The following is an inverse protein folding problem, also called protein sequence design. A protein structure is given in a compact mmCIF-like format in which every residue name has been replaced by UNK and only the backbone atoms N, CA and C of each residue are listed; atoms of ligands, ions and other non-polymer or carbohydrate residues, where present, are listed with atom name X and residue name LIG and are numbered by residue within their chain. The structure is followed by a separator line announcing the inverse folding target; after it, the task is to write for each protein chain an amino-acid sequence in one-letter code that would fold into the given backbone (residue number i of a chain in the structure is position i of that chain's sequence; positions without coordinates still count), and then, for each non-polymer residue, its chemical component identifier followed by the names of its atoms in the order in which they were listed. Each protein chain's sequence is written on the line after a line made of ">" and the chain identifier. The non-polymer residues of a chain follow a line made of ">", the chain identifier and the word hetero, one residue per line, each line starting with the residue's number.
data_IF_051863062839
#
_entry.id   IF_051863062839
#
_cell.length_a   1.000
_cell.length_b   1.000
_cell.length_c   1.000
_cell.angle_alpha   90.00
_cell.angle_beta   90.00
_cell.angle_gamma   90.00
#
_symmetry.space_group_name_H-M   'P 1'
#
loop_
_entity.id
_entity.type
_entity.pdbx_description
1 polymer ?
#
# COMPACT_ATOMS: atom_id res chain seq x y z
N UNK A 1 0.17 28.48 61.02
CA UNK A 1 -1.39 27.68 61.07
C UNK A 1 -1.70 27.30 59.48
N UNK A 2 -1.33 26.50 58.69
CA UNK A 2 -2.24 25.92 57.18
C UNK A 2 -2.56 24.48 56.88
N UNK A 3 -3.00 23.94 56.68
CA UNK A 3 -3.43 22.76 56.79
C UNK A 3 -2.67 22.22 55.30
N UNK A 4 -1.72 21.40 55.54
CA UNK A 4 -1.70 20.14 54.26
C UNK A 4 -2.06 19.11 54.08
N UNK A 5 -3.18 19.15 53.21
CA UNK A 5 -3.98 18.21 52.88
C UNK A 5 -4.55 17.87 51.64
N UNK A 6 -3.49 17.60 50.75
CA UNK A 6 -4.35 16.96 49.13
C UNK A 6 -2.71 16.40 48.47
N UNK A 7 -2.75 15.08 49.13
CA UNK A 7 -1.69 14.60 48.84
C UNK A 7 -1.46 12.98 48.86
N UNK A 8 -2.69 12.48 49.41
CA UNK A 8 -3.25 10.59 49.19
C UNK A 8 -4.11 10.49 48.09
N UNK A 9 -5.11 10.98 47.12
CA UNK A 9 -6.16 10.77 46.82
C UNK A 9 -5.50 10.19 45.58
N UNK A 10 -4.43 10.04 44.79
CA UNK A 10 -3.66 9.56 43.67
C UNK A 10 -3.49 8.17 43.68
N UNK A 11 -3.32 7.39 44.83
CA UNK A 11 -2.57 6.30 44.61
C UNK A 11 -3.79 5.11 45.07
N UNK A 12 -4.67 5.40 45.22
CA UNK A 12 -5.86 4.23 45.10
C UNK A 12 -6.32 3.87 44.04
N UNK A 13 -6.23 4.48 43.07
CA UNK A 13 -7.13 4.03 41.62
C UNK A 13 -5.86 3.16 40.91
N UNK A 14 -5.30 2.57 41.13
CA UNK A 14 -4.59 1.99 39.88
C UNK A 14 -4.02 0.24 40.76
N UNK A 15 -5.00 -0.59 41.38
CA UNK A 15 -5.34 -1.57 41.77
C UNK A 15 -6.45 -2.54 41.85
N UNK A 16 -7.37 -2.22 41.21
CA UNK A 16 -8.43 -2.87 40.78
C UNK A 16 -8.43 -3.44 39.49
N UNK A 17 -8.15 -3.74 38.55
CA UNK A 17 -8.36 -4.23 37.17
C UNK A 17 -7.19 -5.07 37.31
N UNK A 18 -7.15 -5.91 38.00
CA UNK A 18 -6.32 -7.71 37.64
C UNK A 18 -7.66 -8.78 38.19
N UNK A 19 -8.80 -8.46 37.18
CA UNK A 19 -9.74 -9.87 37.28
C UNK A 19 -8.89 -11.27 36.44
N UNK A 20 -8.81 -11.79 36.56
CA UNK A 20 -8.09 -13.33 36.41
C UNK A 20 -9.23 -13.45 35.27
N UNK A 21 -8.27 -14.06 33.93
CA UNK A 21 -9.56 -14.92 32.70
C UNK A 21 -9.09 -16.18 33.59
N UNK A 22 -9.50 -16.52 33.93
CA UNK A 22 -9.21 -18.45 33.82
C UNK A 22 -9.36 -18.98 32.41
N UNK A 23 -8.11 -19.27 32.47
CA UNK A 23 -8.10 -20.00 31.38
C UNK A 23 -8.71 -21.58 30.73
N UNK A 24 -9.76 -21.68 30.45
CA UNK A 24 -10.72 -22.78 30.28
C UNK A 24 -9.83 -23.43 29.36
N UNK A 25 -9.34 -25.06 30.16
CA UNK A 25 -8.77 -25.91 28.51
C UNK A 25 -9.95 -26.46 27.85
N UNK A 26 -10.34 -26.07 26.89
CA UNK A 26 -11.15 -26.85 25.96
C UNK A 26 -10.09 -27.65 25.48
N UNK A 27 -10.48 -29.02 24.80
CA UNK A 27 -9.69 -29.89 24.21
C UNK A 27 -8.94 -29.88 22.68
N UNK A 28 -7.90 -30.05 22.62
CA UNK A 28 -7.44 -30.14 21.32
C UNK A 28 -8.19 -31.05 20.33
N UNK A 29 -9.58 -30.36 19.83
CA UNK A 29 -9.34 -30.87 18.37
C UNK A 29 -8.73 -30.27 17.09
N UNK A 30 -7.61 -30.88 17.62
CA UNK A 30 -6.54 -30.91 16.15
C UNK A 30 -6.14 -32.16 15.22
N UNK A 31 -7.09 -32.09 14.28
CA UNK A 31 -7.21 -32.82 13.27
C UNK A 31 -5.78 -32.99 12.63
N UNK A 32 -4.47 -33.00 12.95
CA UNK A 32 -3.26 -33.22 12.37
C UNK A 32 -3.34 -34.77 11.58
N UNK A 33 -4.08 -34.52 10.47
CA UNK A 33 -4.17 -35.20 9.34
C UNK A 33 -2.42 -35.70 8.57
N UNK A 34 -1.76 -36.84 9.50
CA UNK A 34 -0.68 -36.76 9.07
C UNK A 34 -0.31 -37.63 7.69
N UNK A 35 0.27 -36.53 6.72
CA UNK A 35 0.35 -37.11 5.55
C UNK A 35 1.05 -38.69 5.59
N UNK A 36 1.77 -39.12 6.25
CA UNK A 36 2.17 -39.83 6.33
C UNK A 36 1.40 -41.94 7.04
N UNK A 37 -0.46 -41.16 6.95
CA UNK A 37 -1.09 -42.59 7.44
C UNK A 37 -2.17 -42.60 5.57
N UNK A 38 -1.56 -42.28 4.50
CA UNK A 38 -2.17 -42.57 3.40
C UNK A 38 -1.66 -44.28 3.46
N UNK A 39 -2.53 -45.05 3.27
CA UNK A 39 -1.86 -45.91 2.69
C UNK A 39 -1.42 -46.25 1.65
N UNK A 40 -0.37 -46.06 1.32
CA UNK A 40 0.43 -46.80 -0.02
C UNK A 40 0.06 -48.49 -0.36
N UNK A 41 -0.69 -48.39 -1.16
CA UNK A 41 -1.06 -49.59 -1.89
C UNK A 41 -0.03 -50.57 -2.41
N UNK A 42 -0.01 -51.59 -1.38
CA UNK A 42 1.03 -52.71 -1.13
C UNK A 42 1.06 -53.15 -2.85
N UNK A 43 2.22 -53.06 -3.73
CA UNK A 43 2.20 -53.83 -4.85
C UNK A 43 3.78 -54.88 -4.05
N UNK A 44 3.45 -55.93 -3.98
CA UNK A 44 4.44 -57.08 -3.94
C UNK A 44 5.29 -56.86 -4.89
N UNK A 45 6.77 -57.21 -4.54
CA UNK A 45 7.21 -58.58 -5.09
C UNK A 45 8.85 -58.40 -4.45
N UNK A 46 9.72 -59.49 -4.54
CA UNK A 46 10.29 -60.05 -3.29
C UNK A 46 11.75 -59.97 -3.15
N UNK A 47 12.80 -59.79 -2.17
CA UNK A 47 13.70 -60.27 -1.69
C UNK A 47 14.62 -60.37 -3.01
N UNK A 48 16.24 -59.95 -2.69
CA UNK A 48 17.22 -60.69 -2.31
C UNK A 48 18.19 -59.27 -1.37
N UNK A 49 18.40 -60.01 -0.28
CA UNK A 49 19.87 -60.08 0.47
C UNK A 49 21.29 -59.68 -0.22
N UNK A 50 21.53 -58.81 0.80
CA UNK A 50 23.05 -58.92 0.80
C UNK A 50 24.04 -57.70 1.03
N UNK A 51 24.16 -57.83 2.34
CA UNK A 51 25.42 -56.89 3.05
C UNK A 51 25.80 -55.65 2.82
N UNK A 52 25.95 -54.75 4.33
CA UNK A 52 26.59 -53.95 5.04
C UNK A 52 28.12 -53.83 4.72
N UNK A 53 29.21 -53.56 4.91
CA UNK A 53 29.22 -52.14 5.78
C UNK A 53 29.73 -51.10 5.49
N UNK A 54 29.24 -50.40 6.61
CA UNK A 54 30.42 -48.83 6.98
C UNK A 54 31.20 -48.01 6.46
N UNK A 55 30.82 -46.56 5.85
CA UNK A 55 31.67 -45.95 6.44
C UNK A 55 31.13 -44.31 6.86
N UNK A 56 31.56 -43.33 7.94
CA UNK A 56 31.08 -42.43 8.08
C UNK A 56 31.60 -41.39 7.05
N UNK A 57 31.58 -40.44 6.77
CA UNK A 57 31.93 -38.95 5.77
C UNK A 57 30.82 -37.54 6.11
N UNK A 58 31.45 -36.90 6.45
CA UNK A 58 31.04 -35.40 6.41
C UNK A 58 31.06 -34.70 5.11
N UNK A 59 30.20 -34.21 4.26
CA UNK A 59 30.15 -33.63 3.34
C UNK A 59 29.47 -33.00 3.15
N UNK A 60 29.38 -31.46 3.41
CA UNK A 60 29.33 -30.06 3.42
C UNK A 60 28.95 -30.49 2.07
N UNK A 61 27.78 -29.34 1.69
CA UNK A 61 26.36 -29.37 0.85
C UNK A 61 27.40 -28.05 -0.12
N UNK A 62 27.87 -28.63 -1.59
CA UNK A 62 28.48 -27.66 -2.31
C UNK A 62 27.27 -26.95 -3.19
N UNK A 63 27.24 -25.56 -2.89
CA UNK A 63 26.34 -24.05 -3.31
C UNK A 63 26.41 -24.09 -4.77
N UNK A 64 26.59 -25.22 -5.66
CA UNK A 64 26.50 -25.46 -7.23
C UNK A 64 25.78 -24.06 -7.68
N UNK A 65 26.86 -23.01 -7.91
CA UNK A 65 26.75 -21.50 -8.67
C UNK A 65 26.77 -22.59 -10.52
N UNK A 66 25.13 -22.32 -10.78
CA UNK A 66 25.21 -23.35 -12.46
C UNK A 66 25.71 -21.82 -13.21
N UNK A 67 26.99 -22.37 -13.86
CA UNK A 67 27.52 -21.02 -14.94
C UNK A 67 26.98 -21.49 -16.08
N UNK A 68 25.77 -20.82 -16.07
CA UNK A 68 25.04 -20.70 -17.60
C UNK A 68 26.32 -20.05 -18.75
N UNK A 69 26.95 -21.16 -20.06
CA UNK A 69 27.78 -21.48 -20.90
C UNK A 69 26.68 -20.00 -22.15
N UNK A 70 27.23 -18.64 -22.42
CA UNK A 70 26.33 -18.04 -23.46
C UNK A 70 26.72 -18.19 -24.41
N UNK A 71 26.38 -18.81 -25.71
CA UNK A 71 26.66 -18.83 -26.82
C UNK A 71 25.44 -17.84 -27.84
N UNK A 72 26.27 -16.65 -28.80
CA UNK A 72 25.10 -16.08 -29.55
C UNK A 72 23.78 -15.61 -28.99
N UNK A 73 23.99 -15.15 -27.32
CA UNK A 73 22.81 -14.31 -27.05
C UNK A 73 22.05 -15.03 -26.81
N UNK A 74 22.25 -16.28 -26.98
CA UNK A 74 21.44 -17.76 -26.13
C UNK A 74 21.57 -18.37 -24.97
N UNK A 75 21.15 -18.48 -24.15
CA UNK A 75 21.56 -18.91 -22.74
C UNK A 75 21.01 -20.41 -23.13
N UNK A 76 21.60 -21.74 -22.59
CA UNK A 76 21.40 -22.99 -22.27
C UNK A 76 20.92 -23.10 -20.60
N UNK A 77 19.45 -23.89 -20.47
CA UNK A 77 19.07 -23.93 -19.84
C UNK A 77 18.49 -25.59 -19.73
N UNK A 78 19.26 -26.62 -18.42
CA UNK A 78 18.60 -27.34 -18.11
C UNK A 78 17.54 -28.12 -17.35
N UNK A 79 16.06 -28.25 -17.73
CA UNK A 79 14.83 -28.28 -17.12
C UNK A 79 15.52 -29.17 -15.82
N UNK A 80 15.20 -28.77 -14.72
CA UNK A 80 15.26 -29.48 -13.52
C UNK A 80 13.43 -30.09 -12.59
N UNK A 81 13.30 -31.04 -11.91
CA UNK A 81 12.01 -31.53 -11.60
C UNK A 81 11.64 -30.35 -11.00
N UNK A 82 10.57 -30.12 -10.99
CA UNK A 82 9.58 -28.70 -10.68
C UNK A 82 9.36 -27.42 -11.25
N UNK A 83 10.37 -27.56 -12.21
CA UNK A 83 10.79 -26.10 -13.26
C UNK A 83 9.55 -25.88 -13.96
N UNK A 84 8.94 -24.86 -14.18
CA UNK A 84 8.33 -24.56 -15.14
C UNK A 84 9.06 -22.98 -16.22
N UNK A 85 8.80 -22.83 -17.38
CA UNK A 85 9.24 -22.00 -17.93
C UNK A 85 9.30 -20.46 -17.37
N UNK A 86 8.08 -20.38 -16.77
CA UNK A 86 8.27 -18.93 -16.04
C UNK A 86 9.09 -19.16 -15.25
N UNK A 87 8.64 -19.76 -14.23
CA UNK A 87 9.83 -19.80 -12.79
C UNK A 87 11.14 -19.84 -12.86
N UNK A 88 11.52 -20.46 -14.32
CA UNK A 88 12.74 -20.58 -14.60
C UNK A 88 13.70 -19.19 -15.05
N UNK A 89 12.64 -18.65 -15.81
CA UNK A 89 12.78 -17.27 -16.19
C UNK A 89 12.92 -16.27 -15.25
N UNK A 90 12.15 -16.07 -14.12
CA UNK A 90 11.82 -14.94 -13.02
C UNK A 90 13.34 -15.50 -12.26
N UNK A 91 13.19 -16.84 -11.41
CA UNK A 91 13.99 -16.89 -10.63
C UNK A 91 15.71 -17.03 -11.17
N UNK A 92 16.21 -17.20 -12.64
CA UNK A 92 17.38 -17.86 -12.85
C UNK A 92 17.78 -16.55 -13.46
N UNK A 93 16.76 -15.83 -14.31
CA UNK A 93 17.44 -14.79 -15.06
C UNK A 93 16.49 -13.08 -14.64
N UNK A 94 16.29 -13.11 -13.50
CA UNK A 94 15.64 -12.07 -13.26
C UNK A 94 14.73 -11.04 -13.87
N UNK A 95 13.75 -12.00 -14.56
CA UNK A 95 12.71 -12.04 -15.58
C UNK A 95 11.28 -11.11 -14.45
N UNK A 96 10.98 -9.84 -14.88
CA UNK A 96 9.61 -9.39 -14.47
C UNK A 96 8.43 -10.10 -14.83
N UNK A 97 7.23 -10.42 -14.58
CA UNK A 97 5.80 -11.37 -14.84
C UNK A 97 5.75 -11.00 -16.63
N UNK A 98 5.91 -9.77 -16.23
CA UNK A 98 5.27 -9.17 -17.82
C UNK A 98 6.34 -9.43 -19.59
N UNK A 99 7.77 -9.34 -18.63
CA UNK A 99 8.65 -9.67 -19.32
C UNK A 99 8.74 -11.00 -19.70
N UNK A 100 8.42 -11.88 -18.60
CA UNK A 100 8.69 -13.38 -19.03
C UNK A 100 7.15 -13.80 -19.90
N UNK A 101 6.06 -13.49 -19.94
CA UNK A 101 4.95 -13.29 -20.36
C UNK A 101 5.30 -13.19 -22.28
N UNK A 102 5.95 -11.49 -22.53
CA UNK A 102 6.36 -11.34 -23.92
C UNK A 102 7.35 -12.92 -24.63
N UNK A 103 8.44 -13.30 -23.29
CA UNK A 103 9.56 -14.19 -24.12
C UNK A 103 9.12 -15.62 -24.17
N UNK A 104 7.99 -15.91 -23.71
CA UNK A 104 7.43 -17.66 -23.68
C UNK A 104 7.39 -17.75 -24.92
N UNK A 105 6.40 -16.95 -25.63
CA UNK A 105 6.10 -17.62 -27.06
C UNK A 105 7.37 -17.82 -28.01
N UNK A 106 8.28 -17.53 -28.10
CA UNK A 106 9.71 -17.07 -28.53
C UNK A 106 10.58 -18.12 -27.89
N UNK A 107 10.63 -18.56 -26.58
CA UNK A 107 11.56 -19.94 -26.64
C UNK A 107 10.93 -21.08 -26.95
N UNK A 108 8.94 -20.88 -27.10
CA UNK A 108 8.31 -22.07 -27.42
C UNK A 108 8.63 -22.29 -28.45
N UNK A 109 9.01 -21.19 -29.59
CA UNK A 109 9.23 -21.36 -31.06
C UNK A 109 10.24 -21.94 -31.66
N UNK A 110 11.46 -21.38 -30.69
CA UNK A 110 13.07 -21.68 -31.07
C UNK A 110 13.29 -23.00 -30.50
N UNK A 111 12.42 -23.63 -29.25
CA UNK A 111 12.92 -24.71 -28.70
C UNK A 111 11.75 -25.98 -28.98
N UNK A 112 10.96 -25.35 -30.23
CA UNK A 112 10.02 -26.68 -30.49
C UNK A 112 9.13 -27.53 -29.60
N UNK A 113 8.61 -26.47 -28.60
CA UNK A 113 7.63 -26.81 -27.67
C UNK A 113 6.37 -26.34 -27.71
N UNK A 114 5.14 -27.39 -28.08
CA UNK A 114 4.18 -27.35 -28.62
C UNK A 114 3.52 -26.75 -27.32
N UNK A 115 3.75 -27.46 -25.71
CA UNK A 115 2.85 -27.09 -24.84
C UNK A 115 3.97 -26.78 -23.57
N UNK A 116 3.85 -25.25 -23.45
CA UNK A 116 5.11 -24.70 -22.46
C UNK A 116 4.82 -25.26 -20.85
N UNK A 117 3.41 -26.02 -20.62
CA UNK A 117 3.09 -26.43 -19.44
C UNK A 117 4.01 -27.98 -18.96
N UNK A 118 4.88 -28.64 -20.14
CA UNK A 118 4.17 -30.27 -19.93
C UNK A 118 6.72 -29.77 -20.17
N UNK A 119 7.21 -29.42 -19.81
CA UNK A 119 8.66 -29.28 -19.61
C UNK A 119 9.14 -30.63 -19.24
N UNK A 120 9.76 -31.56 -19.76
CA UNK A 120 10.75 -32.92 -19.79
C UNK A 120 11.80 -32.08 -18.48
N UNK A 121 12.00 -33.27 -17.57
CA UNK A 121 12.96 -33.18 -16.91
C UNK A 121 14.33 -33.56 -17.26
N UNK A 122 15.23 -32.42 -17.79
CA UNK A 122 16.47 -33.02 -17.97
C UNK A 122 16.36 -32.16 -19.50
N UNK A 123 15.99 -31.60 -20.27
CA UNK A 123 15.04 -30.95 -21.59
C UNK A 123 16.19 -29.60 -21.66
N UNK A 124 17.12 -29.57 -23.04
CA UNK A 124 17.53 -28.17 -22.44
C UNK A 124 16.62 -27.24 -23.43
N UNK A 125 16.74 -26.45 -22.97
CA UNK A 125 16.24 -25.03 -23.43
C UNK A 125 17.29 -24.16 -23.62
N UNK A 126 16.88 -23.21 -25.15
CA UNK A 126 17.28 -22.03 -25.24
C UNK A 126 16.53 -20.57 -25.58
N UNK A 127 17.52 -19.78 -24.04
CA UNK A 127 16.66 -18.40 -24.03
C UNK A 127 16.98 -17.72 -24.51
N UNK A 128 16.85 -16.91 -25.57
CA UNK A 128 16.63 -15.79 -26.33
C UNK A 128 16.85 -14.45 -25.35
N UNK A 129 18.15 -14.47 -24.85
CA UNK A 129 17.72 -13.09 -24.07
C UNK A 129 18.29 -11.90 -24.57
N UNK A 130 17.74 -11.50 -25.58
CA UNK A 130 18.19 -10.28 -26.33
C UNK A 130 18.87 -9.10 -25.38
N UNK A 131 19.74 -9.01 -24.80
CA UNK A 131 20.63 -8.39 -24.11
C UNK A 131 20.09 -7.19 -24.16
N UNK A 132 19.00 -6.52 -23.22
CA UNK A 132 19.28 -5.54 -22.34
C UNK A 132 20.33 -5.18 -21.93
N UNK A 133 20.81 -4.20 -22.90
CA UNK A 133 22.06 -3.83 -22.09
C UNK A 133 22.63 -3.49 -20.86
N UNK A 134 23.77 -4.16 -20.09
CA UNK A 134 25.02 -4.05 -19.37
C UNK A 134 24.43 -2.64 -18.62
N UNK A 135 24.48 -2.93 -17.06
CA UNK A 135 24.65 -2.17 -16.46
C UNK A 135 25.84 -1.02 -16.56
N UNK A 136 25.04 0.27 -16.99
CA UNK A 136 26.17 1.24 -17.14
C UNK A 136 26.81 1.83 -16.19
N UNK A 137 27.83 1.79 -15.63
CA UNK A 137 28.47 2.29 -14.73
C UNK A 137 28.67 3.55 -15.17
N UNK A 138 27.65 4.56 -14.45
CA UNK A 138 28.18 5.70 -15.13
C UNK A 138 29.70 6.42 -14.65
N UNK A 139 29.71 6.49 -15.68
CA UNK A 139 31.25 7.08 -15.56
C UNK A 139 30.94 8.24 -16.60
N UNK A 140 31.43 9.41 -16.40
CA UNK A 140 31.38 10.58 -17.09
C UNK A 140 32.11 10.89 -19.11
N UNK A 141 31.43 11.22 -19.49
CA UNK A 141 31.70 12.32 -20.86
C UNK A 141 31.07 12.43 -21.78
N UNK A 142 30.35 13.60 -22.16
CA UNK A 142 30.35 14.38 -23.24
C UNK A 142 30.26 13.75 -24.96
N UNK A 143 29.90 14.05 -25.77
CA UNK A 143 29.27 13.50 -27.16
C UNK A 143 28.21 13.93 -27.88
N UNK A 144 28.05 15.13 -27.93
CA UNK A 144 27.39 15.53 -29.16
C UNK A 144 26.08 15.47 -29.84
N UNK A 145 25.03 15.65 -29.56
CA UNK A 145 23.83 15.10 -30.59
C UNK A 145 23.59 16.11 -31.85
N UNK A 146 23.60 15.48 -33.08
CA UNK A 146 23.02 15.64 -34.43
C UNK A 146 21.64 16.00 -34.33
N UNK A 147 21.30 17.36 -34.40
CA UNK A 147 19.97 17.77 -34.98
C UNK A 147 19.10 17.16 -36.04
N UNK A 148 18.00 16.46 -35.74
CA UNK A 148 16.76 16.08 -37.00
C UNK A 148 16.10 17.05 -38.02
N UNK A 149 16.43 17.35 -38.57
CA UNK A 149 15.80 17.96 -39.79
C UNK A 149 14.27 17.48 -39.64
N UNK A 150 13.38 18.32 -39.69
CA UNK A 150 11.61 18.22 -39.83
C UNK A 150 11.07 17.08 -40.81
N UNK A 151 10.56 16.49 -40.55
CA UNK A 151 9.05 16.11 -41.39
C UNK A 151 8.35 16.64 -41.47
N UNK A 152 7.72 16.99 -42.67
CA UNK A 152 6.57 17.52 -43.65
C UNK A 152 4.74 17.63 -43.15
N UNK A 153 4.27 18.36 -42.93
CA UNK A 153 3.06 18.27 -43.10
C UNK A 153 1.78 17.17 -43.52
N UNK A 154 1.12 17.18 -42.73
CA UNK A 154 0.24 16.06 -42.90
C UNK A 154 -1.66 17.23 -43.11
N UNK A 155 -1.46 17.46 -44.48
CA UNK A 155 -2.74 18.29 -44.92
C UNK A 155 -4.12 17.63 -44.41
N UNK A 156 -4.81 18.76 -43.48
CA UNK A 156 -5.99 18.05 -42.92
C UNK A 156 -6.72 17.87 -44.42
N UNK A 157 -7.73 17.00 -44.10
CA UNK A 157 -9.43 16.67 -45.08
C UNK A 157 -10.27 16.52 -44.36
N UNK A 158 -11.09 17.51 -44.47
CA UNK A 158 -12.70 17.29 -43.96
C UNK A 158 -13.46 16.63 -44.27
N UNK A 159 -14.34 15.61 -43.35
CA UNK A 159 -15.40 15.24 -44.07
C UNK A 159 -16.59 15.46 -43.30
N UNK A 160 -17.30 16.18 -44.10
CA UNK A 160 -18.64 17.15 -43.15
C UNK A 160 -19.98 15.71 -43.60
N UNK A 161 -20.22 16.13 -42.76
CA UNK A 161 -22.27 15.84 -43.33
C UNK A 161 -22.70 14.65 -43.16
N UNK A 162 -23.94 14.56 -42.11
CA UNK A 162 -24.99 13.21 -42.19
C UNK A 162 -25.65 13.52 -40.68
N UNK A 163 -26.98 13.84 -41.11
CA UNK A 163 -27.87 14.24 -39.93
C UNK A 163 -28.82 13.24 -39.59
N UNK A 164 -29.43 13.27 -38.68
CA UNK A 164 -30.70 12.48 -38.52
C UNK A 164 -31.01 12.40 -36.31
N UNK A 165 -31.76 13.30 -36.91
CA UNK A 165 -32.86 13.58 -35.27
C UNK A 165 -33.02 13.04 -33.91
N UNK A 166 -33.42 13.34 -33.21
CA UNK A 166 -34.10 12.92 -31.83
C UNK A 166 -35.73 12.33 -31.64
N UNK A 167 -35.30 11.61 -30.71
CA UNK A 167 -36.95 11.50 -30.29
C UNK A 167 -36.65 11.78 -28.05
N UNK A 168 -37.10 12.88 -27.93
CA UNK A 168 -38.36 13.29 -27.23
C UNK A 168 -38.56 11.79 -26.27
N UNK A 169 -38.31 12.40 -24.95
CA UNK A 169 -39.81 11.93 -23.53
C UNK A 169 -39.55 11.85 -22.17
N UNK A 170 -39.40 13.48 -21.82
CA UNK A 170 -39.20 13.15 -20.41
C UNK A 170 -40.21 13.22 -20.04
N UNK A 171 -40.28 12.16 -18.29
CA UNK A 171 -41.58 12.04 -17.40
C UNK A 171 -41.29 13.15 -16.06
N UNK A 172 -41.60 14.56 -16.01
CA UNK A 172 -41.48 14.90 -14.98
C UNK A 172 -42.69 14.27 -13.81
N UNK A 173 -42.79 14.81 -13.04
CA UNK A 173 -42.64 13.98 -11.01
C UNK A 173 -43.89 13.07 -10.75
N UNK A 174 -43.98 11.81 -9.94
CA UNK A 174 -44.82 11.86 -8.84
C UNK A 174 -45.10 11.91 -8.06
N UNK A 175 -45.40 12.94 -7.99
CA UNK A 175 -46.37 13.33 -6.33
C UNK A 175 -46.63 12.32 -5.20
N UNK A 176 -45.89 11.72 -4.46
CA UNK A 176 -46.16 11.23 -3.21
C UNK A 176 -46.67 11.87 -2.10
N UNK A 177 -48.08 11.16 -1.74
CA UNK A 177 -48.58 11.89 -0.18
C UNK A 177 -48.05 12.01 0.67
N UNK A 178 -48.70 13.14 1.48
CA UNK A 178 -48.43 13.09 2.60
C UNK A 178 -48.04 12.13 3.68
N UNK A 179 -47.23 11.76 4.87
CA UNK A 179 -47.52 11.48 6.44
C UNK A 179 -47.61 12.39 7.06
N UNK A 180 -48.21 12.71 7.85
CA UNK A 180 -48.73 13.65 9.10
C UNK A 180 -47.41 13.57 9.85
N UNK A 181 -47.11 14.70 10.16
CA UNK A 181 -46.24 15.23 11.50
C UNK A 181 -47.29 14.60 13.04
N UNK A 182 -46.34 13.92 14.09
CA UNK A 182 -46.41 14.26 15.09
C UNK A 182 -46.37 15.16 15.83
N UNK A 183 -47.22 15.09 16.47
CA UNK A 183 -47.05 17.10 17.90
C UNK A 183 -45.88 16.95 18.27
N UNK A 184 -46.15 18.35 18.56
CA UNK A 184 -45.11 18.89 19.39
C UNK A 184 -45.49 19.10 20.86
N UNK A 185 -44.58 18.61 21.87
CA UNK A 185 -45.04 18.80 23.26
C UNK A 185 -44.86 20.15 23.98
N UNK A 186 -45.50 20.83 24.86
CA UNK A 186 -45.64 22.01 25.13
C UNK A 186 -44.74 22.41 26.22
N UNK A 187 -44.55 23.52 25.87
CA UNK A 187 -43.35 24.46 26.35
C UNK A 187 -43.31 24.67 28.07
N UNK A 188 -41.92 24.38 28.06
CA UNK A 188 -41.69 24.45 29.77
C UNK A 188 -41.29 25.72 29.85
N UNK A 189 -41.81 26.97 31.07
CA UNK A 189 -41.59 27.92 31.69
C UNK A 189 -39.74 28.34 31.62
N UNK A 190 -39.90 30.12 32.15
CA UNK A 190 -38.80 30.76 31.79
C UNK A 190 -38.25 30.09 33.30
N UNK A 191 -37.11 30.21 33.45
CA UNK A 191 -36.32 30.41 34.47
C UNK A 191 -35.33 31.22 34.64
N UNK A 192 -34.68 31.59 35.89
CA UNK A 192 -34.51 33.29 36.28
C UNK A 192 -33.38 33.71 35.51
N UNK A 193 -33.54 34.99 34.81
CA UNK A 193 -32.82 35.52 34.60
C UNK A 193 -31.41 36.31 35.15
N UNK A 194 -29.90 35.21 35.45
CA UNK A 194 -29.42 35.33 36.41
C UNK A 194 -28.24 36.46 35.62
N UNK A 195 -28.32 37.55 36.21
CA UNK A 195 -27.68 38.97 35.94
C UNK A 195 -26.17 38.21 35.65
N UNK A 196 -25.88 38.20 34.54
CA UNK A 196 -24.22 38.16 33.56
C UNK A 196 -23.80 39.44 34.40
N UNK A 197 -22.86 39.09 35.07
CA UNK A 197 -21.69 39.96 35.28
C UNK A 197 -20.96 40.63 34.17
N UNK A 198 -20.57 41.70 34.05
CA UNK A 198 -20.11 41.84 32.78
C UNK A 198 -19.06 41.54 32.52
N UNK A 199 -18.83 40.29 31.46
CA UNK A 199 -17.66 39.26 31.26
C UNK A 199 -16.41 40.34 31.23
N UNK A 200 -15.43 40.64 32.00
CA UNK A 200 -14.72 41.69 31.48
C UNK A 200 -13.88 41.13 29.82
N UNK A 201 -14.20 41.70 29.40
CA UNK A 201 -13.53 41.70 27.57
C UNK A 201 -11.86 41.93 27.84
N UNK A 202 -11.36 40.94 28.27
CA UNK A 202 -10.23 40.84 28.60
C UNK A 202 -9.24 41.41 27.49
N UNK A 203 -8.81 42.55 27.28
CA UNK A 203 -8.02 43.06 26.23
C UNK A 203 -7.02 42.25 25.94
N UNK A 204 -7.11 41.92 24.48
CA UNK A 204 -5.90 41.28 23.53
C UNK A 204 -4.65 41.83 23.75
N UNK A 205 -4.26 40.60 24.60
CA UNK A 205 -2.70 41.15 25.12
C UNK A 205 -1.76 41.06 23.58
N UNK A 206 -1.24 42.15 23.59
CA UNK A 206 -0.53 42.55 22.25
C UNK A 206 0.72 42.03 22.17
N UNK A 207 1.60 41.34 22.55
CA UNK A 207 2.70 41.20 22.89
C UNK A 207 2.80 39.21 22.87
N UNK A 208 2.22 38.31 22.69
CA UNK A 208 2.24 37.27 22.49
C UNK A 208 3.33 36.79 21.09
N UNK A 209 4.56 36.40 21.22
CA UNK A 209 4.72 36.76 20.23
C UNK A 209 4.66 35.37 19.00
N UNK A 210 4.17 35.75 17.70
CA UNK A 210 3.56 35.16 17.16
C UNK A 210 4.32 33.71 16.91
N UNK A 211 4.26 32.43 17.56
CA UNK A 211 4.44 30.79 17.13
C UNK A 211 5.20 30.47 16.01
N UNK A 212 6.37 30.18 15.83
CA UNK A 212 6.48 29.86 14.27
C UNK A 212 6.29 28.20 14.82
N UNK A 213 5.26 27.71 13.51
CA UNK A 213 5.19 26.86 13.54
C UNK A 213 6.49 25.84 12.82
N UNK A 214 7.07 24.78 13.31
CA UNK A 214 7.91 23.94 12.82
C UNK A 214 7.34 22.74 12.22
N UNK A 215 7.67 22.66 10.97
CA UNK A 215 7.50 21.79 9.67
C UNK A 215 8.01 21.10 9.39
N UNK A 216 8.32 19.47 9.01
CA UNK A 216 8.96 19.09 8.00
C UNK A 216 8.36 18.76 6.59
N UNK A 217 9.27 19.25 5.64
CA UNK A 217 8.71 19.31 4.96
C UNK A 217 9.75 17.98 3.49
N UNK A 218 8.99 16.90 3.48
CA UNK A 218 8.99 15.69 2.59
C UNK A 218 8.68 15.80 1.49
N UNK A 219 9.03 16.02 0.17
CA UNK A 219 9.07 15.78 -1.32
C UNK A 219 9.02 14.54 -1.45
N UNK A 220 8.19 14.31 -2.17
CA UNK A 220 7.50 12.21 -2.64
C UNK A 220 8.29 12.76 -4.44
N UNK A 221 9.12 12.08 -4.48
CA UNK A 221 9.88 12.15 -5.70
C UNK A 221 9.60 11.28 -6.92
N UNK A 222 8.70 10.08 -6.83
CA UNK A 222 8.35 9.19 -7.40
C UNK A 222 7.46 8.93 -8.76
N UNK A 223 8.29 8.55 -9.55
CA UNK A 223 7.35 8.70 -11.31
C UNK A 223 6.52 7.28 -11.57
N UNK A 224 6.22 6.61 -10.08
CA UNK A 224 5.15 5.13 -10.56
C UNK A 224 4.26 5.67 -9.46
N UNK A 225 3.25 5.00 -9.54
CA UNK A 225 2.10 4.56 -8.34
C UNK A 225 2.44 3.69 -7.12
N UNK A 226 2.91 2.44 -7.63
CA UNK A 226 3.44 2.17 -6.32
C UNK A 226 4.81 2.27 -5.40
N UNK A 227 5.46 3.23 -6.07
CA UNK A 227 6.69 4.26 -5.90
C UNK A 227 6.27 4.85 -4.81
N UNK A 228 5.04 5.77 -5.19
CA UNK A 228 4.46 6.76 -4.16
C UNK A 228 4.15 6.25 -2.96
N UNK A 229 3.30 5.39 -3.00
CA UNK A 229 2.65 4.70 -1.68
C UNK A 229 4.08 3.79 -1.03
N UNK A 230 4.62 3.67 -1.23
CA UNK A 230 5.88 2.72 -0.46
C UNK A 230 6.41 4.13 0.18
N UNK A 231 6.83 5.29 -0.30
CA UNK A 231 7.54 6.27 0.14
C UNK A 231 6.15 6.87 1.02
N UNK A 232 5.05 6.99 0.99
CA UNK A 232 4.25 7.39 1.72
C UNK A 232 4.00 6.78 3.14
N UNK A 233 3.98 5.15 3.40
CA UNK A 233 3.91 4.50 3.88
C UNK A 233 5.05 4.60 4.67
N UNK A 234 6.06 4.26 3.66
CA UNK A 234 7.45 4.72 5.12
C UNK A 234 7.26 5.87 5.93
N UNK A 235 6.52 7.44 5.77
CA UNK A 235 7.00 8.05 6.32
C UNK A 235 5.46 8.23 7.41
N UNK A 236 4.94 7.98 6.77
CA UNK A 236 2.94 7.91 7.55
C UNK A 236 2.72 6.48 8.47
N UNK A 237 3.60 5.28 8.35
CA UNK A 237 3.21 3.95 9.16
C UNK A 237 4.37 3.06 9.06
N UNK A 238 5.52 3.62 9.84
CA UNK A 238 6.80 2.52 10.02
C UNK A 238 6.74 1.55 10.14
N UNK A 239 7.09 0.28 9.35
CA UNK A 239 6.91 -1.37 10.17
C UNK A 239 5.66 -1.78 9.51
N UNK A 240 5.34 -0.75 8.31
CA UNK A 240 4.64 -1.63 7.28
C UNK A 240 5.27 -2.38 6.30
N UNK A 241 4.55 -3.99 5.51
CA UNK A 241 4.69 -4.86 4.93
C UNK A 241 4.56 -4.79 3.73
N UNK A 242 5.22 -5.78 3.01
CA UNK A 242 4.52 -6.25 1.19
C UNK A 242 4.37 -7.88 1.73
N UNK A 243 3.45 -8.17 0.61
CA UNK A 243 2.88 -9.34 0.24
C UNK A 243 2.74 -9.73 1.66
N UNK A 244 1.75 -9.49 2.49
CA UNK A 244 1.72 -10.36 4.08
C UNK A 244 0.25 -10.87 3.25
N UNK A 245 0.14 -11.71 4.12
CA UNK A 245 -0.99 -12.86 4.13
C UNK A 245 -2.05 -12.66 4.80
N UNK A 246 -2.98 -12.14 4.80
CA UNK A 246 -3.87 -11.72 5.65
C UNK A 246 -5.32 -12.77 6.43
N UNK A 247 -5.51 -13.08 7.35
CA UNK A 247 -6.58 -14.31 7.93
C UNK A 247 -7.82 -13.39 8.17
N UNK A 248 -9.16 -13.67 7.09
CA UNK A 248 -10.26 -13.36 8.31
C UNK A 248 -10.70 -14.03 9.21
N UNK A 249 -10.41 -14.02 10.46
CA UNK A 249 -11.01 -14.60 11.31
C UNK A 249 -10.16 -14.68 12.57
N UNK A 250 -11.18 -13.28 13.65
CA UNK A 250 -10.42 -13.17 15.00
C UNK A 250 -11.42 -14.54 16.10
N UNK A 251 -12.27 -14.87 15.55
CA UNK A 251 -12.99 -15.71 16.24
C UNK A 251 -14.38 -16.74 15.63
N UNK A 252 -13.97 -16.99 13.96
CA UNK A 252 -15.47 -16.99 13.70
C UNK A 252 -15.69 -18.69 14.23
N UNK A 253 -16.40 -19.13 15.11
CA UNK A 253 -17.02 -20.30 15.65
C UNK A 253 -16.60 -21.72 14.53
N UNK A 254 -17.24 -21.44 12.88
CA UNK A 254 -17.03 -22.48 12.41
C UNK A 254 -15.67 -22.82 11.73
N UNK A 255 -14.46 -22.53 12.33
CA UNK A 255 -13.42 -22.97 11.49
C UNK A 255 -12.55 -22.63 10.57
N UNK A 256 -13.53 -21.61 9.54
CA UNK A 256 -13.60 -21.44 8.35
C UNK A 256 -12.52 -19.97 8.39
N UNK A 257 -11.55 -20.10 8.02
CA UNK A 257 -10.47 -18.79 7.44
C UNK A 257 -10.48 -18.63 6.44
N UNK A 258 -10.10 -17.43 5.92
CA UNK A 258 -10.09 -17.12 4.60
C UNK A 258 -8.54 -16.24 4.72
N UNK A 259 -7.89 -17.06 3.89
CA UNK A 259 -6.00 -16.21 3.86
C UNK A 259 -6.18 -15.63 2.24
N UNK A 260 -6.11 -14.26 2.75
CA UNK A 260 -6.21 -13.42 1.62
C UNK A 260 -4.29 -12.47 1.07
N UNK A 261 -3.68 -12.83 -0.02
CA UNK A 261 -2.19 -12.23 0.07
C UNK A 261 -2.54 -10.81 -0.33
N UNK A 262 -1.96 -9.71 0.54
CA UNK A 262 -2.45 -8.49 0.60
C UNK A 262 -1.02 -7.38 -0.14
N UNK A 263 -0.96 -6.40 -0.87
CA UNK A 263 0.10 -5.93 -1.87
C UNK A 263 0.92 -5.37 -0.35
N UNK A 264 0.12 -4.66 0.63
CA UNK A 264 0.34 -3.64 1.30
C UNK A 264 -0.05 -3.90 3.07
N UNK A 265 0.42 -3.70 4.07
CA UNK A 265 -0.43 -3.91 5.28
C UNK A 265 0.33 -3.15 6.49
N UNK A 266 -0.29 -3.06 7.61
CA UNK A 266 0.24 -1.87 8.71
C UNK A 266 -0.83 -2.66 9.94
N UNK A 267 -0.09 -2.07 10.79
CA UNK A 267 -1.41 -2.11 12.31
C UNK A 267 -0.81 -1.01 12.70
N UNK A 268 -1.48 0.09 13.14
CA UNK A 268 -1.78 0.95 13.75
C UNK A 268 -2.70 1.51 14.18
N UNK A 269 -3.01 1.77 15.86
CA UNK A 269 -4.08 2.34 16.79
C UNK A 269 -4.94 1.27 17.43
N UNK A 270 -4.25 -0.06 16.93
CA UNK A 270 -4.77 -1.26 17.16
C UNK A 270 -6.01 -1.84 15.80
N UNK A 271 -6.05 -0.83 15.06
CA UNK A 271 -6.17 -1.45 13.25
C UNK A 271 -5.69 -1.70 12.52
N UNK A 272 -5.74 -3.13 11.74
CA UNK A 272 -5.31 -3.28 10.84
C UNK A 272 -5.80 -2.47 8.95
N UNK A 273 -4.79 -1.71 8.77
CA UNK A 273 -5.16 -1.40 7.54
C UNK A 273 -4.28 -2.20 5.96
N UNK A 274 -5.04 -1.92 4.90
CA UNK A 274 -4.68 -3.02 3.70
C UNK A 274 -4.51 -1.37 3.19
N UNK A 275 -3.78 -1.24 2.03
CA UNK A 275 -3.40 -0.58 0.91
C UNK A 275 -3.13 -1.15 0.01
N UNK A 276 -4.46 -0.85 -0.81
CA UNK A 276 -4.55 -2.13 -2.40
C UNK A 276 -4.36 -1.06 -3.68
N UNK A 277 -3.63 -0.92 -4.31
CA UNK A 277 -3.24 -0.08 -5.66
C UNK A 277 -3.79 -0.98 -6.67
N UNK A 278 -4.29 -2.32 -6.79
CA UNK A 278 -4.84 -3.02 -7.82
C UNK A 278 -6.06 -2.65 -7.99
N UNK A 279 -6.54 -3.21 -9.60
CA UNK A 279 -7.77 -2.86 -9.69
C UNK A 279 -8.78 -3.86 -9.35
N UNK A 280 -8.05 -5.15 -9.51
CA UNK A 280 -8.77 -6.72 -9.97
C UNK A 280 -9.50 -6.78 -9.62
N UNK A 281 -11.01 -7.04 -10.33
CA UNK A 281 -12.26 -6.84 -9.31
C UNK A 281 -12.30 -8.26 -8.20
N UNK A 282 -12.08 -9.59 -8.46
CA UNK A 282 -11.79 -10.56 -7.29
C UNK A 282 -10.69 -10.27 -6.14
N UNK A 283 -9.87 -9.43 -6.21
CA UNK A 283 -9.41 -8.97 -5.44
C UNK A 283 -10.27 -7.77 -4.39
N UNK A 284 -10.76 -6.91 -5.07
CA UNK A 284 -11.58 -6.11 -4.46
C UNK A 284 -12.75 -6.71 -4.04
N UNK A 285 -13.28 -7.62 -4.32
CA UNK A 285 -14.22 -8.60 -3.72
C UNK A 285 -13.59 -8.92 -2.50
N UNK A 286 -12.68 -9.59 -2.38
CA UNK A 286 -12.24 -10.27 -1.19
C UNK A 286 -11.39 -8.80 -0.06
N UNK A 287 -11.10 -7.94 -0.57
CA UNK A 287 -11.24 -7.25 0.49
C UNK A 287 -11.86 -6.26 0.99
N UNK A 288 -13.38 -6.46 0.23
CA UNK A 288 -14.52 -6.23 1.08
C UNK A 288 -14.57 -6.75 1.94
N UNK A 289 -14.49 -8.04 2.05
CA UNK A 289 -14.84 -8.86 3.13
C UNK A 289 -14.17 -8.75 4.10
N UNK A 290 -12.75 -7.95 4.02
CA UNK A 290 -12.24 -8.38 5.04
C UNK A 290 -12.50 -6.41 5.63
N UNK A 291 -12.83 -5.85 4.95
CA UNK A 291 -13.32 -4.13 5.58
C UNK A 291 -14.51 -4.50 6.13
N UNK A 292 -15.76 -5.68 5.97
CA UNK A 292 -16.81 -6.01 7.03
C UNK A 292 -16.52 -6.84 7.79
N UNK A 293 -14.91 -7.20 8.15
CA UNK A 293 -14.30 -7.54 9.37
C UNK A 293 -13.85 -6.61 10.06
N UNK A 294 -13.92 -5.45 9.98
CA UNK A 294 -13.38 -4.58 10.87
C UNK A 294 -11.93 -3.87 10.18
N UNK A 295 -11.34 -4.56 8.84
CA UNK A 295 -9.99 -4.01 8.48
C UNK A 295 -10.16 -2.84 8.14
N UNK A 296 -9.37 -2.04 8.06
CA UNK A 296 -9.31 -0.76 7.09
C UNK A 296 -8.61 -0.82 5.67
N UNK A 297 -9.48 -0.95 4.70
CA UNK A 297 -9.07 -1.19 3.19
C UNK A 297 -9.20 0.42 2.85
N UNK A 298 -7.92 0.53 1.85
CA UNK A 298 -7.52 1.81 0.99
C UNK A 298 -6.98 1.55 -0.18
N UNK A 299 -8.10 1.85 -1.27
CA UNK A 299 -7.94 1.45 -2.36
C UNK A 299 -7.44 3.13 -3.31
N UNK A 300 -6.35 2.83 -4.10
CA UNK A 300 -5.58 3.52 -4.23
C UNK A 300 -5.97 3.78 -5.75
N UNK A 301 -5.89 4.86 -6.77
CA UNK A 301 -6.44 5.11 -8.08
C UNK A 301 -5.24 4.96 -8.98
N UNK A 302 -5.10 4.02 -10.46
CA UNK A 302 -3.85 3.89 -11.33
C UNK A 302 -3.07 5.67 -11.31
N UNK A 303 -4.06 6.85 -11.05
CA UNK A 303 -3.87 7.61 -12.12
C UNK A 303 -3.76 8.69 -11.10
N UNK A 304 -3.72 8.92 -9.45
CA UNK A 304 -3.72 9.62 -8.92
C UNK A 304 -2.57 10.74 -8.12
N UNK A 305 -2.53 11.62 -8.35
CA UNK A 305 -1.34 11.88 -7.85
C UNK A 305 -1.03 12.21 -6.62
N UNK A 306 0.45 12.10 -5.91
CA UNK A 306 0.64 12.33 -4.69
C UNK A 306 -0.13 13.17 -3.70
N UNK A 307 -0.94 14.14 -3.29
CA UNK A 307 -1.71 14.94 -2.87
C UNK A 307 -2.51 14.36 -2.54
N UNK A 308 -3.42 13.60 -3.52
CA UNK A 308 -4.71 13.06 -3.37
C UNK A 308 -4.40 11.80 -2.56
N UNK A 309 -3.36 10.72 -3.20
CA UNK A 309 -3.11 10.04 -2.42
C UNK A 309 -3.14 9.48 -0.83
N UNK A 310 -2.10 10.71 -0.69
CA UNK A 310 -1.76 11.34 0.77
C UNK A 310 -2.85 11.61 1.49
N UNK A 311 -3.71 12.14 0.89
CA UNK A 311 -5.00 12.92 1.42
C UNK A 311 -5.84 11.37 1.74
N UNK A 312 -5.74 10.75 1.02
CA UNK A 312 -7.27 9.74 1.45
C UNK A 312 -5.98 8.50 2.27
N UNK A 313 -4.64 8.16 2.49
CA UNK A 313 -3.99 7.61 3.46
C UNK A 313 -4.54 7.84 4.96
N UNK A 314 -3.87 9.66 4.55
CA UNK A 314 -4.04 9.74 5.83
C UNK A 314 -5.73 10.12 6.58
N UNK A 315 -6.73 10.24 5.86
CA UNK A 315 -7.86 10.18 5.75
C UNK A 315 -8.61 8.87 6.51
N UNK A 316 -8.25 7.98 5.84
CA UNK A 316 -8.46 7.02 6.62
C UNK A 316 -7.74 5.74 8.09
N UNK A 317 -6.85 6.38 7.90
CA UNK A 317 -5.99 6.60 9.18
C UNK A 317 -6.55 7.70 10.34
N UNK A 318 -7.61 8.07 10.02
CA UNK A 318 -8.37 9.46 11.42
C UNK A 318 -7.20 10.37 11.45
N UNK A 319 -6.02 10.58 10.74
CA UNK A 319 -5.34 11.31 10.56
C UNK A 319 -5.61 12.68 10.59
N UNK A 320 -5.31 14.25 11.54
CA UNK A 320 -5.53 15.28 11.26
C UNK A 320 -4.73 15.94 10.15
N UNK A 321 -5.74 16.22 8.93
CA UNK A 321 -4.82 16.77 7.74
C UNK A 321 -5.61 18.19 7.42
N UNK A 322 -5.01 18.88 6.95
CA UNK A 322 -5.24 20.40 5.83
C UNK A 322 -4.64 20.15 4.58
N UNK A 323 -5.26 20.21 3.40
CA UNK A 323 -4.76 20.37 2.12
C UNK A 323 -4.99 21.96 1.52
N UNK A 324 -3.68 22.45 0.87
CA UNK A 324 -3.78 23.53 0.20
C UNK A 324 -2.44 23.84 -0.23
N UNK A 325 -2.52 25.25 -0.56
CA UNK A 325 -1.00 26.02 -0.55
C UNK A 325 -0.35 26.77 0.81
N UNK A 326 0.97 26.08 0.70
CA UNK A 326 1.31 26.64 2.15
C UNK A 326 2.92 27.55 1.68
N UNK A 327 3.36 28.43 2.06
CA UNK A 327 4.41 29.39 2.03
C UNK A 327 5.17 28.71 3.36
N UNK A 328 6.40 28.25 2.95
CA UNK A 328 7.23 27.48 3.60
C UNK A 328 8.52 28.35 3.84
N UNK A 329 10.07 28.55 4.86
CA UNK A 329 10.60 28.70 4.70
C UNK A 329 11.96 27.85 5.12
N UNK A 330 12.60 27.18 4.21
CA UNK A 330 13.08 26.24 5.20
C UNK A 330 14.29 27.06 5.74
N UNK A 331 14.38 26.52 7.12
CA UNK A 331 15.82 26.89 7.70
C UNK A 331 16.84 26.38 7.39
N UNK A 332 17.18 25.15 6.89
CA UNK A 332 18.32 24.84 6.30
C UNK A 332 19.21 25.11 5.14
N UNK A 333 18.35 26.26 4.34
CA UNK A 333 18.70 26.86 2.94
C UNK A 333 18.33 28.37 3.05
N UNK A 334 19.79 29.00 2.68
CA UNK A 334 19.55 30.54 2.67
C UNK A 334 18.80 30.95 1.62
N UNK A 335 18.10 31.91 2.22
CA UNK A 335 17.43 32.11 1.50
C UNK A 335 15.78 31.56 0.94
N UNK A 336 15.56 30.37 1.14
CA UNK A 336 14.51 29.15 0.90
C UNK A 336 12.98 29.43 1.08
N UNK A 337 12.59 30.55 1.02
CA UNK A 337 11.18 30.66 1.07
C UNK A 337 10.32 30.08 -0.15
N UNK A 338 9.74 28.98 0.03
CA UNK A 338 8.65 28.07 -0.87
C UNK A 338 7.55 28.32 -0.99
N UNK A 339 6.45 28.55 -2.33
CA UNK A 339 5.33 28.15 -2.32
C UNK A 339 4.98 26.55 -2.44
N UNK A 340 4.10 25.70 -1.78
CA UNK A 340 4.20 24.20 -1.94
C UNK A 340 2.69 23.65 -1.73
N UNK A 341 2.45 23.26 -3.22
CA UNK A 341 0.75 22.55 -2.95
C UNK A 341 1.03 21.04 -2.00
N UNK A 342 0.80 20.73 -0.58
CA UNK A 342 0.33 19.48 -0.42
C UNK A 342 -0.62 19.15 0.51
N UNK A 343 -0.27 18.53 1.24
CA UNK A 343 -0.75 17.59 2.70
C UNK A 343 -0.04 17.98 4.09
N UNK A 344 -0.63 19.06 5.02
CA UNK A 344 0.04 18.92 6.38
C UNK A 344 -1.00 18.05 7.04
N UNK A 345 -0.09 17.42 7.80
CA UNK A 345 -0.50 16.06 8.62
C UNK A 345 0.13 16.51 10.18
N UNK A 346 -1.10 16.99 11.51
CA UNK A 346 -0.67 16.98 12.35
C UNK A 346 -1.67 16.66 13.62
N UNK A 347 -0.75 15.45 14.41
CA UNK A 347 0.14 15.24 14.52
C UNK A 347 0.81 13.66 13.94
N UNK A 348 1.61 13.81 13.07
CA UNK A 348 2.51 12.55 12.29
C UNK A 348 2.58 12.11 13.30
N UNK A 349 1.83 10.77 13.81
CA UNK A 349 2.80 9.87 14.76
C UNK A 349 3.52 8.72 13.50
N UNK A 350 4.47 8.01 13.94
CA UNK A 350 4.86 8.09 15.55
C UNK A 350 5.79 8.97 15.64
N UNK A 351 5.79 10.31 14.94
CA UNK A 351 6.88 11.49 15.29
C UNK A 351 6.56 12.27 15.99
N UNK A 352 5.59 12.06 16.31
CA UNK A 352 5.24 13.56 16.92
C UNK A 352 5.00 14.72 16.12
N UNK A 353 5.41 15.03 15.17
CA UNK A 353 6.36 16.41 14.54
C UNK A 353 4.89 16.52 13.45
N UNK A 354 4.50 17.38 13.00
CA UNK A 354 4.29 17.70 11.92
C UNK A 354 4.79 17.74 10.75
N UNK A 355 4.10 17.28 9.49
CA UNK A 355 4.37 16.78 8.61
C UNK A 355 3.43 17.60 7.26
N UNK A 356 4.91 17.87 6.39
CA UNK A 356 3.88 18.80 5.05
C UNK A 356 4.35 17.95 3.60
N UNK A 357 3.76 17.35 3.19
CA UNK A 357 3.96 16.02 2.23
C UNK A 357 3.54 16.91 0.74
N UNK A 358 4.59 17.12 -0.07
CA UNK A 358 4.36 17.12 -1.49
C UNK A 358 4.72 16.71 -2.78
N UNK A 359 4.52 17.00 -3.44
CA UNK A 359 4.78 16.40 -4.50
C UNK A 359 5.55 17.17 -5.80
N UNK A 360 5.67 18.59 -4.96
CA UNK A 360 6.94 19.64 -5.84
C UNK A 360 8.34 19.29 -5.28
N UNK A 361 9.21 19.36 -6.26
CA UNK A 361 10.54 19.40 -6.47
C UNK A 361 10.70 19.97 -5.47
N UNK A 362 11.24 19.91 -4.24
CA UNK A 362 11.58 20.51 -3.50
C UNK A 362 12.70 19.82 -2.18
N UNK A 363 13.91 20.52 -1.79
CA UNK A 363 14.86 19.51 -0.83
C UNK A 363 13.78 19.35 0.23
N UNK A 364 14.54 18.37 0.75
CA UNK A 364 13.87 17.90 2.07
C UNK A 364 14.32 18.83 3.05
N UNK A 365 13.65 19.38 4.10
CA UNK A 365 13.94 20.37 5.13
C UNK A 365 13.32 20.92 6.33
N UNK A 366 14.07 21.52 6.61
CA UNK A 366 12.98 21.55 8.37
C UNK A 366 12.31 23.18 7.75
N UNK A 367 11.01 23.27 7.88
CA UNK A 367 10.73 24.80 7.76
C UNK A 367 9.83 25.36 8.74
N UNK A 368 9.93 26.57 8.33
CA UNK A 368 9.01 27.36 9.09
C UNK A 368 7.63 27.43 8.29
N UNK A 369 6.24 26.97 9.22
CA UNK A 369 5.09 27.19 8.25
C UNK A 369 4.93 29.36 8.20
N UNK A 370 4.97 29.90 7.42
CA UNK A 370 5.20 31.51 7.40
C UNK A 370 3.17 31.47 7.15
N UNK A 371 2.66 30.84 6.34
CA UNK A 371 1.01 31.54 6.06
C UNK A 371 0.63 29.50 5.02
N UNK A 372 -0.61 29.32 5.44
CA UNK A 372 -1.33 28.24 4.90
C UNK A 372 -2.38 27.43 5.03
N UNK A 373 -3.15 27.07 4.40
CA UNK A 373 -4.03 25.89 4.57
C UNK A 373 -5.77 26.71 4.52
N UNK A 374 -6.68 27.07 3.64
CA UNK A 374 -7.57 26.62 2.99
C UNK A 374 -7.50 26.71 1.56
N UNK A 375 -7.64 26.10 0.45
CA UNK A 375 -8.03 26.55 -0.69
C UNK A 375 -9.74 26.42 -0.73
N UNK A 376 -10.20 27.84 -1.08
CA UNK A 376 -11.54 28.01 -1.24
C UNK A 376 -12.11 26.35 -1.45
N UNK A 377 -13.13 26.03 -1.17
CA UNK A 377 -13.84 25.06 -1.63
C UNK A 377 -14.44 25.44 -2.91
N UNK A 378 -13.80 24.91 -4.43
CA UNK A 378 -14.98 25.29 -5.05
C UNK A 378 -16.01 24.75 -5.45
N UNK A 379 -16.90 25.32 -5.15
CA UNK A 379 -17.80 25.13 -4.86
C UNK A 379 -18.62 24.15 -6.06
N UNK A 380 -19.40 23.47 -5.98
CA UNK A 380 -19.88 22.52 -6.53
C UNK A 380 -21.12 22.38 -6.60
#
# INVERSE_FOLDING_TARGET
>A
MMPTQSLHMAIILAAALSLSVASGQAADSRFEIDLKELPKATASHPARSGHLPSQAAKKTSPKTSVRHVATDGNVRYTVKSGDHIFKVLMRNFGLSNQQAERLIPEIARVNGIDDIRRLRVGQELLIPLTQSKRTVKHDTRSGTEPEPAPLPAQTAEPSAEGPATPPETAPSPQQQPGTALPAVPPAVSPAPEQAIAPAQQTAPHPDRPAQSIRVAVHPVPAKDMNGIVDILLDLLAPGWGRNRIVETGRESTDGSYISIKVGRYFEQSGHRYIVNSESDPLTLTMLRLLEVNGDRVINIGREEGVTAVTSRLVAKMELPRREGSFRVKCLDLPGGDFQLQGVWVSPAAPYGQQLLITGDQVPKCTAELLSGGELPLAGK
#
